data_IF_640175023774
#
_entry.id   IF_640175023774
#
_cell.length_a   1.000
_cell.length_b   1.000
_cell.length_c   1.000
_cell.angle_alpha   90.00
_cell.angle_beta   90.00
_cell.angle_gamma   90.00
#
_symmetry.space_group_name_H-M   'P 1'
#
loop_
_entity.id
_entity.type
_entity.pdbx_description
1 polymer ?
#
# COMPACT_ATOMS: atom_id res chain seq x y z
N UNK A 1 12.14 -3.45 -37.25
CA UNK A 1 12.02 -3.42 -35.97
C UNK A 1 11.31 -4.24 -35.53
N UNK A 2 11.25 -5.58 -34.88
CA UNK A 2 10.22 -6.42 -34.86
C UNK A 2 9.59 -6.09 -33.45
N UNK A 3 8.06 -5.89 -33.28
CA UNK A 3 7.67 -5.96 -31.81
C UNK A 3 7.72 -7.05 -30.87
N UNK A 4 8.22 -6.62 -29.94
CA UNK A 4 8.50 -7.98 -29.42
C UNK A 4 7.38 -8.46 -28.70
N UNK A 5 6.78 -9.51 -28.94
CA UNK A 5 5.16 -10.51 -28.76
C UNK A 5 5.57 -10.38 -27.17
N UNK A 6 4.26 -9.71 -26.37
CA UNK A 6 4.19 -9.80 -25.19
C UNK A 6 3.95 -10.99 -24.40
N UNK A 7 4.82 -11.17 -23.24
CA UNK A 7 4.85 -12.78 -22.98
C UNK A 7 3.33 -13.12 -22.56
N UNK A 8 2.65 -14.42 -22.79
CA UNK A 8 1.42 -14.40 -22.75
C UNK A 8 1.55 -15.13 -21.06
N UNK A 9 0.48 -14.01 -20.40
CA UNK A 9 0.18 -14.42 -19.33
C UNK A 9 -0.60 -15.74 -18.64
N UNK A 10 0.76 -16.47 -18.05
CA UNK A 10 -0.32 -17.42 -17.52
C UNK A 10 -1.24 -17.09 -16.76
N UNK A 11 -2.55 -16.92 -16.08
CA UNK A 11 -3.39 -16.96 -15.35
C UNK A 11 -3.03 -17.71 -14.07
N UNK A 12 -2.28 -16.38 -13.61
CA UNK A 12 -1.72 -16.62 -11.55
C UNK A 12 -3.13 -17.59 -11.18
N UNK A 13 -2.97 -18.63 -10.60
CA UNK A 13 -4.34 -19.80 -9.58
C UNK A 13 -4.54 -18.88 -8.60
N UNK A 14 -5.34 -18.04 -8.60
CA UNK A 14 -5.78 -17.49 -7.13
C UNK A 14 -6.03 -18.61 -6.49
N UNK A 15 -5.32 -18.78 -5.21
CA UNK A 15 -5.66 -19.95 -3.90
C UNK A 15 -7.55 -19.60 -4.01
N UNK A 16 -8.16 -20.36 -3.04
CA UNK A 16 -9.17 -20.32 -2.95
C UNK A 16 -9.40 -19.48 -1.47
N UNK A 17 -10.33 -19.15 -1.10
CA UNK A 17 -10.51 -18.32 0.30
C UNK A 17 -9.83 -19.27 1.06
N UNK A 18 -8.67 -18.24 2.28
CA UNK A 18 -8.66 -19.19 3.44
C UNK A 18 -9.81 -19.20 4.23
N UNK A 19 -9.43 -20.65 4.81
CA UNK A 19 -9.82 -21.38 5.64
C UNK A 19 -10.11 -21.05 7.13
N UNK A 20 -8.94 -20.86 7.36
CA UNK A 20 -8.40 -20.37 9.30
C UNK A 20 -9.17 -18.68 9.21
N UNK A 21 -9.72 -19.30 10.67
CA UNK A 21 -10.38 -17.38 11.04
C UNK A 21 -9.78 -16.77 11.72
N UNK A 22 -8.08 -16.87 12.21
CA UNK A 22 -6.91 -16.40 12.84
C UNK A 22 -6.03 -16.34 12.19
N UNK A 23 -5.41 -15.62 12.00
CA UNK A 23 -3.94 -15.30 11.75
C UNK A 23 -3.09 -15.96 12.41
N UNK A 24 -2.01 -16.88 12.64
CA UNK A 24 -0.74 -17.75 13.10
C UNK A 24 0.40 -17.83 12.41
N UNK A 25 1.26 -17.82 13.38
CA UNK A 25 2.97 -17.96 12.74
C UNK A 25 3.25 -18.47 11.47
N UNK A 26 2.58 -19.86 11.24
CA UNK A 26 2.98 -20.40 9.94
C UNK A 26 2.39 -19.24 8.41
N UNK A 27 1.39 -18.38 8.45
CA UNK A 27 1.06 -17.10 7.61
C UNK A 27 2.32 -16.38 7.39
N UNK A 28 3.27 -15.98 8.24
CA UNK A 28 4.53 -15.29 8.18
C UNK A 28 5.85 -15.91 7.85
N UNK A 29 5.32 -17.63 7.65
CA UNK A 29 6.65 -18.53 7.34
C UNK A 29 7.09 -18.55 6.43
N UNK A 30 6.92 -18.11 5.30
CA UNK A 30 7.37 -18.56 3.61
C UNK A 30 6.86 -19.40 3.50
N UNK A 31 5.69 -20.11 3.74
CA UNK A 31 4.96 -21.28 3.05
C UNK A 31 3.96 -21.37 2.56
N UNK A 32 2.66 -22.39 2.21
CA UNK A 32 1.80 -22.40 1.62
C UNK A 32 0.78 -21.18 2.64
N UNK A 33 1.06 -21.28 3.86
CA UNK A 33 -0.07 -20.99 4.39
C UNK A 33 0.13 -19.60 4.44
N UNK A 34 1.00 -18.50 4.06
CA UNK A 34 2.00 -17.60 3.93
C UNK A 34 0.86 -16.64 2.68
N UNK A 35 1.45 -18.00 1.35
CA UNK A 35 0.64 -17.29 -0.24
C UNK A 35 -1.03 -17.61 0.10
N UNK A 36 -1.68 -18.50 1.02
CA UNK A 36 -2.90 -18.51 0.98
C UNK A 36 -3.24 -17.15 1.63
N UNK A 37 -2.80 -16.65 2.73
CA UNK A 37 -3.02 -15.61 3.26
C UNK A 37 -3.17 -14.22 1.80
N UNK A 38 -1.95 -14.12 1.76
CA UNK A 38 -1.44 -13.10 0.55
C UNK A 38 -2.25 -12.98 -0.25
N UNK A 39 -2.90 -14.01 -1.42
CA UNK A 39 -3.37 -14.38 -2.15
C UNK A 39 -5.10 -13.60 -2.16
N UNK A 40 -5.57 -14.61 -0.84
CA UNK A 40 -6.82 -14.10 -0.26
C UNK A 40 -7.27 -12.77 0.26
N UNK A 41 -6.03 -12.30 0.56
CA UNK A 41 -6.32 -11.19 1.32
C UNK A 41 -5.78 -10.13 0.56
N UNK A 42 -4.80 -9.56 0.13
CA UNK A 42 -4.05 -8.78 -0.15
C UNK A 42 -3.75 -8.74 -1.94
N UNK A 43 -3.56 -10.04 -2.36
CA UNK A 43 -4.06 -9.81 -3.67
C UNK A 43 -5.42 -9.42 -4.29
N UNK A 44 -6.12 -10.19 -3.83
CA UNK A 44 -7.54 -9.65 -3.89
C UNK A 44 -7.88 -8.53 -3.70
N UNK A 45 -7.65 -7.89 -2.66
CA UNK A 45 -8.16 -6.13 -1.99
C UNK A 45 -7.46 -5.46 -3.27
N UNK A 46 -5.84 -5.77 -3.70
CA UNK A 46 -5.10 -4.88 -4.31
C UNK A 46 -5.14 -4.95 -5.76
N UNK A 47 -5.63 -5.94 -6.28
CA UNK A 47 -5.45 -6.28 -7.69
C UNK A 47 -5.11 -4.96 -8.95
N UNK A 48 -4.25 -4.95 -9.38
CA UNK A 48 -3.59 -4.06 -10.26
C UNK A 48 -2.43 -4.83 -11.41
N UNK A 49 -2.33 -4.16 -12.43
CA UNK A 49 -1.35 -4.34 -13.29
C UNK A 49 0.18 -4.78 -12.95
N UNK A 50 0.36 -3.72 -11.83
CA UNK A 50 1.63 -4.30 -11.25
C UNK A 50 2.31 -5.42 -10.31
N UNK A 51 0.86 -5.44 -9.55
CA UNK A 51 0.99 -6.97 -8.53
C UNK A 51 0.76 -8.32 -9.59
N UNK A 52 0.52 -7.87 -10.84
CA UNK A 52 0.45 -9.31 -11.81
C UNK A 52 1.38 -10.38 -11.90
N UNK A 53 2.54 -9.80 -11.78
CA UNK A 53 3.73 -10.75 -11.86
C UNK A 53 4.50 -11.78 -10.50
N UNK A 54 3.69 -11.24 -9.20
CA UNK A 54 3.92 -11.43 -8.18
C UNK A 54 5.56 -11.81 -7.99
N UNK A 55 6.64 -10.66 -7.82
CA UNK A 55 7.93 -10.43 -8.00
C UNK A 55 7.97 -9.70 -6.49
N UNK A 56 9.03 -9.81 -5.72
CA UNK A 56 9.54 -9.17 -4.42
C UNK A 56 9.48 -7.89 -4.86
N UNK A 57 9.40 -6.48 -5.95
CA UNK A 57 9.42 -5.55 -6.41
C UNK A 57 8.53 -5.31 -7.55
N UNK A 58 7.89 -3.85 -7.55
CA UNK A 58 7.30 -3.76 -8.37
C UNK A 58 8.38 -2.70 -9.20
N UNK A 59 7.56 -2.95 -10.57
CA UNK A 59 8.48 -2.48 -11.90
C UNK A 59 7.71 -1.47 -12.18
N UNK A 60 7.99 0.18 -11.80
CA UNK A 60 7.51 0.96 -12.63
C UNK A 60 7.78 1.72 -13.33
N UNK A 61 7.43 2.12 -14.65
CA UNK A 61 7.86 2.53 -16.03
C UNK A 61 7.41 4.20 -15.52
N UNK A 62 8.24 5.28 -15.24
CA UNK A 62 8.45 6.79 -14.68
C UNK A 62 8.91 7.77 -16.32
N UNK A 63 9.39 6.82 -17.17
CA UNK A 63 9.38 7.67 -18.76
C UNK A 63 9.49 9.08 -18.61
N UNK A 64 7.81 8.35 -19.00
CA UNK A 64 6.58 9.63 -19.61
C UNK A 64 6.37 10.59 -18.64
N UNK A 65 6.61 10.41 -17.39
CA UNK A 65 6.43 11.01 -16.02
C UNK A 65 7.65 12.17 -16.03
N UNK A 66 8.28 11.95 -15.83
CA UNK A 66 9.57 12.62 -15.71
C UNK A 66 10.19 13.40 -17.47
N UNK A 67 9.85 12.96 -18.20
CA UNK A 67 10.24 13.64 -19.37
C UNK A 67 9.57 15.08 -19.67
N UNK A 68 8.91 15.04 -19.41
CA UNK A 68 8.20 16.99 -18.74
C UNK A 68 8.64 17.79 -17.85
N UNK A 69 10.49 17.22 -17.31
CA UNK A 69 10.66 17.91 -16.67
C UNK A 69 10.27 17.46 -15.11
N UNK A 70 8.95 16.78 -14.69
CA UNK A 70 8.86 16.42 -13.15
C UNK A 70 9.96 15.68 -12.33
N UNK A 71 9.56 15.84 -11.26
CA UNK A 71 10.46 15.66 -9.83
C UNK A 71 9.64 14.47 -9.29
N UNK A 72 9.77 13.33 -9.25
CA UNK A 72 9.86 12.25 -8.13
C UNK A 72 9.60 12.60 -6.09
N UNK A 73 8.73 12.40 -5.73
CA UNK A 73 8.70 12.55 -4.40
C UNK A 73 8.64 11.12 -3.86
N UNK A 74 8.80 10.76 -2.87
CA UNK A 74 8.66 9.93 -1.67
C UNK A 74 9.29 10.00 -0.58
N UNK A 75 8.03 9.23 -0.11
CA UNK A 75 8.01 9.30 1.67
C UNK A 75 7.14 8.12 2.41
N UNK A 76 7.53 7.68 3.72
CA UNK A 76 7.16 6.75 4.04
C UNK A 76 6.25 6.86 5.49
N UNK A 77 5.71 5.90 6.06
CA UNK A 77 4.95 6.69 7.53
C UNK A 77 4.59 5.38 8.12
N UNK A 78 4.29 5.15 8.93
CA UNK A 78 4.05 4.04 9.89
C UNK A 78 2.78 4.07 10.86
N UNK A 79 1.48 3.33 10.95
CA UNK A 79 0.31 3.46 11.42
C UNK A 79 0.42 2.66 12.81
N UNK A 80 0.39 3.23 13.66
CA UNK A 80 -0.38 1.99 15.47
C UNK A 80 -1.50 3.39 15.73
N UNK A 81 -2.70 2.55 15.97
CA UNK A 81 -3.72 2.68 16.67
C UNK A 81 -4.35 2.17 17.41
N UNK A 82 -4.89 2.59 18.23
CA UNK A 82 -5.53 1.53 19.09
C UNK A 82 -7.11 2.92 19.73
N UNK A 83 -8.41 1.98 19.02
CA UNK A 83 -8.93 0.58 18.56
C UNK A 83 -8.49 0.82 17.04
N UNK A 84 -8.03 0.02 16.73
CA UNK A 84 -7.54 -0.21 14.86
C UNK A 84 -9.00 0.27 14.24
N UNK A 85 -10.15 0.08 14.60
CA UNK A 85 -11.55 0.67 13.68
C UNK A 85 -11.89 1.46 14.65
N UNK A 86 -12.37 2.97 14.49
CA UNK A 86 -12.75 4.08 15.26
C UNK A 86 -14.08 4.93 14.31
N UNK A 87 -14.24 6.02 14.75
CA UNK A 87 -15.30 6.63 14.30
C UNK A 87 -14.76 7.36 12.93
N UNK A 88 -15.37 7.48 11.76
CA UNK A 88 -14.07 7.46 10.59
C UNK A 88 -14.11 7.03 9.72
N UNK A 89 -13.42 5.52 10.43
CA UNK A 89 -12.49 4.92 9.76
C UNK A 89 -11.53 4.08 10.15
N UNK A 90 -10.44 3.19 9.79
CA UNK A 90 -9.61 2.14 10.45
C UNK A 90 -8.42 2.56 9.93
N UNK A 91 -7.21 1.65 10.75
CA UNK A 91 -5.54 1.40 10.67
C UNK A 91 -5.34 1.81 8.98
N UNK A 92 -6.44 0.79 7.91
CA UNK A 92 -6.09 0.93 6.48
C UNK A 92 -6.00 2.21 6.24
N UNK A 93 -7.34 2.46 6.13
CA UNK A 93 -7.92 4.18 5.63
C UNK A 93 -7.01 4.88 6.00
N UNK A 94 -6.51 5.07 7.68
CA UNK A 94 -5.56 6.02 7.87
C UNK A 94 -4.04 5.78 7.30
N UNK A 95 -3.45 4.32 6.88
CA UNK A 95 -1.89 4.42 6.07
C UNK A 95 -2.08 4.70 4.97
N UNK A 96 -3.09 4.64 4.53
CA UNK A 96 -3.41 5.19 2.62
C UNK A 96 -3.56 6.56 2.51
N UNK A 97 -4.58 7.44 3.65
CA UNK A 97 -4.92 9.14 3.06
C UNK A 97 -3.22 9.44 4.06
N UNK A 98 -2.37 9.20 5.14
CA UNK A 98 -1.68 9.43 5.60
C UNK A 98 -0.59 9.91 4.52
N UNK A 99 -0.31 8.69 3.75
CA UNK A 99 0.87 9.04 2.82
C UNK A 99 0.66 10.01 2.01
N UNK A 100 -0.84 9.33 1.34
CA UNK A 100 -1.04 10.11 -0.34
C UNK A 100 -0.86 11.88 0.49
N UNK A 101 -1.37 12.36 1.78
CA UNK A 101 -1.22 13.51 2.53
C UNK A 101 0.29 14.18 2.71
N UNK A 102 1.37 13.18 2.78
CA UNK A 102 2.48 13.78 3.52
C UNK A 102 3.13 13.95 1.54
N UNK A 103 2.53 13.17 0.43
CA UNK A 103 2.85 13.42 -1.29
C UNK A 103 2.40 14.96 -1.40
N UNK A 104 1.11 15.02 -1.21
CA UNK A 104 -0.12 16.36 -1.52
C UNK A 104 0.70 17.44 -1.13
N UNK A 105 1.19 17.67 0.41
CA UNK A 105 1.70 18.52 0.95
C UNK A 105 3.23 18.86 0.27
N UNK A 106 3.70 18.21 -0.27
CA UNK A 106 5.19 18.80 -0.97
C UNK A 106 4.63 18.70 -2.56
N UNK A 107 3.56 18.90 -2.74
CA UNK A 107 2.96 19.30 -4.10
C UNK A 107 3.08 18.20 -5.13
N UNK A 108 3.48 16.74 -4.66
CA UNK A 108 3.27 15.85 -5.87
C UNK A 108 1.89 15.18 -5.61
N UNK A 109 1.66 14.60 -7.37
CA UNK A 109 0.43 14.18 -7.39
C UNK A 109 1.31 12.60 -7.01
N UNK A 110 0.09 12.13 -5.53
CA UNK A 110 0.66 10.83 -5.88
C UNK A 110 0.31 9.54 -6.64
N UNK A 111 1.02 8.28 -6.78
CA UNK A 111 0.84 7.30 -7.83
C UNK A 111 0.79 6.04 -7.17
N UNK A 112 1.68 5.61 -6.58
CA UNK A 112 1.54 4.35 -6.34
C UNK A 112 2.49 4.18 -4.85
N UNK A 113 1.77 3.31 -4.03
CA UNK A 113 1.96 2.79 -2.61
C UNK A 113 2.64 1.09 -2.65
N UNK A 114 3.32 1.36 -1.74
CA UNK A 114 3.19 -0.06 -0.64
C UNK A 114 3.12 -0.19 0.16
N UNK A 115 2.97 -1.09 0.66
CA UNK A 115 2.20 -1.94 2.18
C UNK A 115 2.54 -2.82 2.70
N UNK A 116 3.24 -2.71 3.97
CA UNK A 116 3.72 -3.80 4.95
C UNK A 116 2.98 -3.42 5.89
N UNK A 117 2.64 -5.14 6.74
CA UNK A 117 1.94 -5.57 7.65
C UNK A 117 2.99 -6.33 8.71
N UNK A 118 2.88 -5.88 9.88
CA UNK A 118 3.09 -6.94 10.88
C UNK A 118 1.78 -6.74 11.48
N UNK A 119 1.26 -8.35 11.65
CA UNK A 119 0.54 -8.93 12.04
C UNK A 119 0.33 -9.73 13.64
N UNK A 120 -0.26 -9.40 14.62
CA UNK A 120 0.21 -10.19 15.86
C UNK A 120 -0.51 -11.60 15.80
N UNK A 121 -0.14 -12.84 15.84
CA UNK A 121 -0.84 -14.22 16.06
C UNK A 121 -2.19 -14.16 17.03
N UNK A 122 -3.25 -14.55 16.24
CA UNK A 122 -4.34 -14.42 17.24
C UNK A 122 -5.07 -13.60 16.33
N UNK A 123 -4.97 -12.77 15.23
CA UNK A 123 -5.37 -11.83 14.34
C UNK A 123 -6.38 -12.13 13.76
N UNK A 124 -7.96 -11.59 13.69
CA UNK A 124 -8.67 -12.15 12.75
C UNK A 124 -8.81 -11.78 11.71
N UNK A 125 -8.83 -12.79 10.82
CA UNK A 125 -8.92 -12.86 8.88
C UNK A 125 -9.71 -11.92 8.74
N UNK A 126 -11.31 -11.86 8.99
CA UNK A 126 -11.75 -11.50 8.72
C UNK A 126 -12.03 -9.81 8.69
N UNK A 127 -11.43 -9.73 9.79
CA UNK A 127 -11.10 -7.87 10.33
C UNK A 127 -9.89 -7.46 9.07
N UNK A 128 -9.06 -8.22 9.14
CA UNK A 128 -7.77 -8.04 8.04
C UNK A 128 -8.35 -7.71 6.51
N UNK A 129 -9.36 -9.00 6.32
CA UNK A 129 -9.76 -8.51 4.79
C UNK A 129 -10.81 -7.03 5.14
N UNK A 130 -11.47 -6.89 6.01
CA UNK A 130 -12.26 -5.70 5.79
C UNK A 130 -11.48 -4.35 5.97
N UNK A 131 -9.94 -4.42 6.47
CA UNK A 131 -8.99 -3.41 6.46
C UNK A 131 -8.44 -3.26 5.35
N UNK A 132 -8.22 -4.56 4.81
CA UNK A 132 -7.43 -4.49 2.96
C UNK A 132 -8.01 -3.99 1.97
N UNK A 133 -9.61 -3.95 2.61
CA UNK A 133 -11.01 -3.74 1.03
C UNK A 133 -10.99 -1.92 1.81
N UNK A 134 -10.76 -1.62 3.30
CA UNK A 134 -10.98 -0.32 3.59
C UNK A 134 -9.52 0.54 2.76
N UNK A 135 -8.59 -0.17 2.72
CA UNK A 135 -7.23 0.29 2.30
C UNK A 135 -7.75 0.61 0.70
N UNK A 136 -8.15 -0.46 0.13
CA UNK A 136 -8.09 -0.49 -1.19
C UNK A 136 -9.64 0.95 -1.69
N UNK A 137 -10.35 1.03 -0.91
CA UNK A 137 -11.29 2.23 -1.10
C UNK A 137 -10.72 3.53 -1.01
N UNK A 138 -9.80 4.09 0.25
CA UNK A 138 -8.83 4.76 0.55
C UNK A 138 -8.04 5.45 -0.90
N UNK A 139 -7.86 4.18 -1.72
CA UNK A 139 -6.41 4.12 -2.72
C UNK A 139 -7.30 4.81 -4.14
N UNK A 140 -8.58 3.84 -4.68
CA UNK A 140 -9.30 4.40 -5.47
C UNK A 140 -9.66 6.20 -5.68
N UNK A 141 -10.29 5.89 -4.28
CA UNK A 141 -10.44 7.51 -4.22
C UNK A 141 -9.28 8.67 -3.94
N UNK A 142 -8.43 8.44 -4.14
CA UNK A 142 -6.55 9.01 -3.87
C UNK A 142 -6.22 8.68 -5.26
N UNK A 143 -6.90 7.73 -6.23
CA UNK A 143 -6.41 7.92 -7.67
C UNK A 143 -5.10 7.36 -7.44
N UNK A 144 -4.26 6.73 -6.23
CA UNK A 144 -3.53 5.58 -5.99
C UNK A 144 -3.32 4.12 -6.37
N UNK A 145 -1.89 3.11 -6.50
CA UNK A 145 -2.55 1.89 -6.43
C UNK A 145 -1.19 1.65 -5.72
N UNK A 146 -1.99 0.75 -4.72
CA UNK A 146 -0.77 0.05 -3.72
C UNK A 146 -0.56 -1.39 -5.08
N UNK A 147 0.94 -0.99 -4.90
CA UNK A 147 1.80 -2.32 -5.47
C UNK A 147 2.86 -2.88 -5.47
N UNK A 148 2.98 -3.02 -4.54
CA UNK A 148 3.44 -3.84 -3.38
C UNK A 148 3.63 -3.98 -1.76
N UNK A 149 4.02 -4.92 -1.56
CA UNK A 149 4.16 -5.50 -0.15
C UNK A 149 4.26 -5.84 0.41
N UNK A 150 4.46 -6.38 1.98
CA UNK A 150 5.08 -7.26 2.61
C UNK A 150 4.15 -7.85 3.82
N UNK A 151 4.37 -9.21 4.18
CA UNK A 151 3.70 -9.36 5.21
C UNK A 151 4.45 -10.07 6.40
N UNK A 152 4.75 -9.82 7.86
CA UNK A 152 5.32 -10.55 9.21
C UNK A 152 4.05 -10.63 9.89
N UNK A 153 4.66 -12.01 10.62
CA UNK A 153 3.53 -12.58 11.97
C UNK A 153 4.47 -12.67 13.19
N UNK A 154 4.31 -11.98 13.83
CA UNK A 154 4.66 -12.00 15.26
C UNK A 154 4.04 -13.01 16.42
N UNK A 155 4.65 -12.90 17.51
CA UNK A 155 3.96 -14.17 18.28
C UNK A 155 3.15 -13.09 19.35
N UNK A 156 1.88 -13.75 20.39
CA UNK A 156 1.34 -13.49 20.85
C UNK A 156 1.82 -12.35 21.97
N UNK A 157 1.38 -11.08 22.09
CA UNK A 157 2.16 -10.02 22.68
C UNK A 157 3.05 -9.52 22.36
N UNK A 158 3.65 -9.68 20.41
CA UNK A 158 4.76 -8.71 19.98
C UNK A 158 4.19 -7.64 18.92
N UNK A 159 3.09 -7.32 19.48
CA UNK A 159 2.88 -5.99 18.30
C UNK A 159 0.98 -6.14 19.24
N UNK A 160 0.82 -4.70 18.78
CA UNK A 160 -0.85 -4.26 19.15
C UNK A 160 -2.00 -4.76 18.28
N UNK A 161 -2.04 -6.02 17.52
CA UNK A 161 -2.67 -6.47 17.02
C UNK A 161 -2.44 -6.59 15.31
N UNK A 162 -1.96 -5.20 14.60
CA UNK A 162 -1.57 -4.69 13.62
C UNK A 162 -0.80 -3.73 13.13
N UNK A 163 0.16 -3.28 12.75
CA UNK A 163 1.20 -2.18 12.44
C UNK A 163 0.88 -2.56 11.28
N UNK A 164 0.56 -1.16 10.35
CA UNK A 164 0.73 -1.02 8.77
C UNK A 164 1.87 0.19 8.59
N UNK A 165 2.81 -0.15 7.47
CA UNK A 165 3.93 1.23 7.17
C UNK A 165 3.30 1.11 5.61
N UNK A 166 3.17 2.28 5.06
CA UNK A 166 2.99 2.60 3.65
C UNK A 166 4.44 3.47 3.37
N UNK A 167 4.88 3.35 2.21
CA UNK A 167 5.81 4.07 1.29
C UNK A 167 4.95 4.99 -0.06
N UNK A 168 5.40 5.80 -0.24
CA UNK A 168 4.19 6.65 -1.29
C UNK A 168 5.52 7.21 -2.33
N UNK A 169 5.24 6.95 -3.59
CA UNK A 169 6.01 7.77 -4.47
C UNK A 169 4.74 8.44 -5.20
N UNK A 170 4.80 9.96 -5.74
CA UNK A 170 4.16 10.70 -6.20
C UNK A 170 5.03 11.28 -7.40
N UNK A 171 4.77 12.32 -8.66
CA UNK A 171 5.34 13.03 -9.25
C UNK A 171 4.99 14.35 -8.84
N UNK A 172 6.01 15.55 -9.08
CA UNK A 172 5.90 16.87 -8.57
C UNK A 172 6.32 17.58 -9.63
N UNK A 173 4.87 17.90 -10.46
CA UNK A 173 4.43 18.73 -12.01
C UNK A 173 6.32 20.04 -12.49
N UNK A 174 6.52 19.98 -13.60
CA UNK A 174 7.38 21.65 -13.37
C UNK A 174 6.08 22.65 -12.78
N UNK A 175 7.36 23.55 -11.97
CA UNK A 175 6.94 25.03 -11.84
C UNK A 175 6.83 24.57 -10.56
N UNK A 176 6.12 23.44 -9.67
CA UNK A 176 5.43 23.27 -8.37
C UNK A 176 6.91 23.19 -7.60
N UNK A 177 6.50 24.28 -6.57
CA UNK A 177 8.14 23.97 -5.05
C UNK A 177 7.04 24.31 -3.97
N UNK A 178 6.69 23.85 -3.63
CA UNK A 178 6.04 23.83 -2.20
C UNK A 178 7.11 23.86 -1.16
N UNK A 179 7.22 24.65 -0.47
CA UNK A 179 8.29 23.94 0.65
C UNK A 179 7.95 25.08 2.44
N UNK A 180 8.02 24.88 3.46
CA UNK A 180 8.60 25.13 4.73
C UNK A 180 9.22 26.82 4.40
N UNK A 181 9.96 26.67 3.37
CA UNK A 181 10.91 27.78 3.65
C UNK A 181 10.30 29.07 2.47
N UNK A 182 9.41 28.75 1.69
CA UNK A 182 8.70 30.06 0.77
C UNK A 182 7.16 30.22 1.33
N UNK A 183 7.26 30.08 2.94
CA UNK A 183 5.77 31.34 3.55
C UNK A 183 6.47 32.53 4.12
N UNK A 184 5.57 33.12 3.60
CA UNK A 184 5.84 34.75 3.74
C UNK A 184 4.54 35.08 4.46
N UNK A 185 4.98 36.55 5.04
CA UNK A 185 3.70 36.84 5.44
C UNK A 185 2.49 37.14 4.71
N UNK A 186 1.39 37.04 5.31
CA UNK A 186 -0.05 37.13 4.09
C UNK A 186 -0.24 35.90 3.75
N UNK A 187 0.12 34.74 3.78
CA UNK A 187 -0.19 33.17 3.66
C UNK A 187 -1.26 33.09 4.49
N UNK A 188 -1.82 32.25 3.87
CA UNK A 188 -3.49 31.75 5.28
C UNK A 188 -2.84 30.28 5.59
N UNK A 189 -3.14 29.55 6.57
CA UNK A 189 -3.61 28.37 6.85
C UNK A 189 -4.69 27.81 6.45
N UNK A 190 -4.68 26.29 6.09
CA UNK A 190 -5.80 25.85 5.78
C UNK A 190 -6.19 24.71 6.55
#
# INVERSE_FOLDING_TARGET
MTARAAPSRLPFRRSGRLRAKTVTLAHGGGGKAMRDLIDDVFVTAFDNPAMGEMEDQARLDVTELVAGGGRLAFTTDSFVVDPIVFPGGDIGKLAVWGTVNDLAVGGARPLWLSAAFIIEEGFDVESLRRIAASMRQAADAAEVAIVTGDTKVVGRGGADKLFITTAGIGIIPPGVNLSARAIRPGDRVL
#
